data_IF_971171435069
#
_entry.id   IF_971171435069
#
_cell.length_a   1.000
_cell.length_b   1.000
_cell.length_c   1.000
_cell.angle_alpha   90.00
_cell.angle_beta   90.00
_cell.angle_gamma   90.00
#
_symmetry.space_group_name_H-M   'P 1'
#
loop_
_entity.id
_entity.type
_entity.pdbx_description
1 polymer ?
#
# COMPACT_ATOMS: atom_id res chain seq x y z
N UNK A 1 -34.46 5.15 17.30
CA UNK A 1 -34.43 5.23 15.92
C UNK A 1 -33.12 6.55 15.89
N UNK A 2 -33.36 7.68 16.08
CA UNK A 2 -32.80 8.76 16.28
C UNK A 2 -31.52 9.20 15.84
N UNK A 3 -31.02 7.61 16.82
CA UNK A 3 -29.46 7.56 17.23
C UNK A 3 -28.54 7.20 15.51
N UNK A 4 -29.60 6.14 15.00
CA UNK A 4 -29.15 5.94 13.77
C UNK A 4 -29.22 7.03 12.30
N UNK A 5 -29.57 8.32 12.72
CA UNK A 5 -29.65 9.35 11.41
C UNK A 5 -28.43 10.05 11.36
N UNK A 6 -26.96 9.77 12.41
CA UNK A 6 -25.51 10.44 12.94
C UNK A 6 -24.57 9.54 12.19
N UNK A 7 -25.10 8.58 11.56
CA UNK A 7 -23.90 7.52 10.86
C UNK A 7 -22.76 8.62 9.39
N UNK A 8 -23.79 10.05 8.84
CA UNK A 8 -22.86 10.64 8.24
C UNK A 8 -21.51 11.41 8.54
N UNK A 9 -21.44 11.64 10.17
CA UNK A 9 -20.71 12.31 10.52
C UNK A 9 -19.91 11.30 11.41
N UNK A 10 -20.17 9.75 11.18
CA UNK A 10 -18.40 9.31 11.22
C UNK A 10 -17.34 8.83 11.12
N UNK A 11 -16.14 9.10 10.89
CA UNK A 11 -15.19 8.71 10.31
C UNK A 11 -15.45 7.34 9.23
N UNK A 12 -14.81 7.46 8.25
CA UNK A 12 -15.51 6.03 7.46
C UNK A 12 -14.32 5.70 6.29
N UNK A 13 -13.64 4.65 6.25
CA UNK A 13 -13.14 4.55 4.78
C UNK A 13 -13.83 3.32 4.03
N UNK A 14 -13.46 3.42 2.61
CA UNK A 14 -14.02 2.97 1.83
C UNK A 14 -12.91 1.78 1.32
N UNK A 15 -13.37 0.36 1.35
CA UNK A 15 -12.10 -0.68 1.06
C UNK A 15 -12.31 -1.20 -0.50
N UNK A 16 -11.62 -1.04 -1.19
CA UNK A 16 -11.73 -1.51 -2.69
C UNK A 16 -13.07 -2.88 -2.93
N UNK A 17 -13.37 -2.40 -3.78
CA UNK A 17 -14.34 -3.42 -4.56
C UNK A 17 -13.55 -4.41 -5.56
N UNK A 18 -12.96 -5.13 -4.55
CA UNK A 18 -11.91 -6.20 -5.30
C UNK A 18 -12.58 -7.71 -4.88
N UNK A 19 -12.41 -8.85 -5.74
CA UNK A 19 -12.12 -10.43 -4.73
C UNK A 19 -11.15 -10.39 -3.45
N UNK A 20 -11.84 -10.37 -2.49
CA UNK A 20 -11.24 -11.28 -1.67
C UNK A 20 -11.79 -12.47 -0.31
N UNK A 21 -10.95 -12.78 -0.04
CA UNK A 21 -11.21 -13.55 1.21
C UNK A 21 -11.61 -12.80 2.50
N UNK A 22 -12.35 -13.38 3.32
CA UNK A 22 -12.93 -12.45 4.45
C UNK A 22 -11.86 -12.06 4.92
N UNK A 23 -10.26 -12.73 5.59
CA UNK A 23 -9.37 -12.25 6.12
C UNK A 23 -8.89 -11.21 5.37
N UNK A 24 -8.76 -11.29 4.32
CA UNK A 24 -8.27 -10.19 3.41
C UNK A 24 -8.62 -8.76 3.02
N UNK A 25 -10.20 -8.98 3.13
CA UNK A 25 -10.60 -7.99 2.88
C UNK A 25 -10.68 -6.79 4.70
N UNK A 26 -10.54 -7.35 5.74
CA UNK A 26 -10.36 -7.25 7.04
C UNK A 26 -8.94 -6.87 7.17
N UNK A 27 -8.14 -7.56 6.83
CA UNK A 27 -6.72 -6.82 6.37
C UNK A 27 -6.66 -5.70 5.57
N UNK A 28 -7.07 -5.61 4.97
CA UNK A 28 -6.95 -4.04 3.95
C UNK A 28 -7.90 -2.99 4.68
N UNK A 29 -9.21 -3.23 4.97
CA UNK A 29 -9.91 -2.37 6.04
C UNK A 29 -8.85 -1.65 7.03
N UNK A 30 -8.99 -2.63 7.91
CA UNK A 30 -7.50 -2.56 8.94
C UNK A 30 -6.63 -1.49 8.64
N UNK A 31 -5.54 -1.96 7.54
CA UNK A 31 -4.17 -1.32 7.15
C UNK A 31 -4.45 -0.02 6.96
N UNK A 32 -5.79 0.59 5.95
CA UNK A 32 -6.45 1.62 5.38
C UNK A 32 -6.88 2.29 7.23
N UNK A 33 -7.05 1.80 8.18
CA UNK A 33 -8.30 2.85 8.64
C UNK A 33 -6.87 3.11 9.59
N UNK A 34 -5.90 2.49 9.64
CA UNK A 34 -4.94 2.48 10.66
C UNK A 34 -4.01 4.41 9.86
N UNK A 35 -3.76 3.61 8.85
CA UNK A 35 -2.95 4.75 7.90
C UNK A 35 -3.93 6.17 7.36
N UNK A 36 -5.36 6.25 7.94
CA UNK A 36 -6.22 7.73 8.04
C UNK A 36 -6.02 8.08 9.43
N UNK A 37 -5.26 7.07 10.48
CA UNK A 37 -5.93 7.35 11.79
C UNK A 37 -7.30 7.36 12.42
N UNK A 38 -7.97 6.45 11.76
CA UNK A 38 -9.37 6.28 12.64
C UNK A 38 -9.13 4.98 13.82
N UNK A 39 -8.13 4.27 13.31
CA UNK A 39 -7.47 2.94 13.86
C UNK A 39 -6.58 3.40 14.51
N UNK A 40 -5.74 3.13 15.94
CA UNK A 40 -4.83 2.73 16.48
C UNK A 40 -4.65 1.12 17.01
N UNK A 41 -3.36 0.83 16.93
CA UNK A 41 -2.91 -0.36 17.13
C UNK A 41 -3.72 -1.06 18.28
N UNK A 42 -4.22 -0.33 19.66
CA UNK A 42 -4.73 -0.88 20.72
C UNK A 42 -6.54 -0.27 20.44
N UNK A 43 -7.18 -0.33 19.42
CA UNK A 43 -8.01 -0.56 19.12
C UNK A 43 -8.64 -1.79 19.25
N UNK A 44 -10.23 -1.96 19.79
CA UNK A 44 -10.69 -3.07 19.64
C UNK A 44 -11.70 -3.30 18.96
N UNK A 45 -12.21 -3.83 17.50
CA UNK A 45 -13.09 -3.96 16.89
C UNK A 45 -14.00 -5.25 16.93
N UNK A 46 -15.50 -4.65 16.36
CA UNK A 46 -16.38 -5.52 15.90
C UNK A 46 -16.31 -5.40 14.37
N UNK A 47 -16.14 -7.05 13.80
CA UNK A 47 -16.08 -6.39 12.14
C UNK A 47 -17.48 -7.67 12.18
N UNK A 48 -18.20 -7.38 11.06
CA UNK A 48 -19.27 -7.63 10.68
C UNK A 48 -19.02 -7.75 8.78
N UNK A 49 -19.06 -9.54 8.89
CA UNK A 49 -18.69 -9.74 7.52
C UNK A 49 -19.43 -10.72 7.05
N UNK A 50 -18.89 -11.08 5.33
CA UNK A 50 -20.16 -12.08 4.81
C UNK A 50 -19.58 -12.05 3.50
N UNK A 51 -19.69 -12.93 2.36
CA UNK A 51 -19.50 -13.14 0.99
C UNK A 51 -20.50 -11.98 0.13
N UNK A 52 -21.71 -12.65 0.15
CA UNK A 52 -22.82 -11.69 -0.03
C UNK A 52 -23.73 -10.94 0.83
N UNK A 53 -24.12 -11.79 2.13
CA UNK A 53 -24.56 -11.16 3.15
C UNK A 53 -23.62 -11.19 4.02
N UNK A 54 -23.78 -10.08 5.30
CA UNK A 54 -23.11 -10.20 6.83
C UNK A 54 -23.64 -11.95 7.17
N UNK A 55 -23.00 -12.87 7.83
CA UNK A 55 -23.25 -13.43 8.41
C UNK A 55 -22.56 -13.96 9.63
N UNK A 56 -21.50 -12.97 9.45
CA UNK A 56 -20.14 -13.33 10.93
C UNK A 56 -20.20 -12.16 11.39
N UNK A 57 -19.73 -12.11 12.61
CA UNK A 57 -19.35 -10.87 13.79
C UNK A 57 -18.05 -11.53 14.41
N UNK A 58 -16.88 -10.63 13.99
CA UNK A 58 -15.57 -11.28 14.68
C UNK A 58 -15.34 -10.05 15.42
N UNK A 59 -14.46 -10.37 16.58
CA UNK A 59 -14.04 -9.22 18.01
C UNK A 59 -12.73 -9.44 17.61
N UNK A 60 -12.35 -8.34 17.56
CA UNK A 60 -10.72 -8.83 17.01
C UNK A 60 -9.69 -7.57 17.89
N UNK A 61 -8.54 -7.75 18.57
CA UNK A 61 -7.84 -6.82 19.24
C UNK A 61 -6.64 -6.49 18.47
N UNK A 62 -6.51 -5.50 17.80
CA UNK A 62 -5.55 -5.46 16.77
C UNK A 62 -3.97 -5.84 17.12
N UNK A 63 -3.85 -5.11 18.26
CA UNK A 63 -2.11 -5.76 19.10
C UNK A 63 -1.93 -7.18 18.84
N UNK A 64 -3.20 -8.13 19.04
CA UNK A 64 -3.02 -9.01 19.55
C UNK A 64 -3.01 -10.34 17.87
N UNK A 65 -3.57 -9.90 17.22
CA UNK A 65 -3.84 -9.97 16.12
C UNK A 65 -3.07 -10.35 14.72
N UNK A 66 -1.46 -11.08 15.25
CA UNK A 66 -0.36 -11.71 13.81
C UNK A 66 -0.27 -11.62 12.67
N UNK A 67 -1.63 -12.58 12.57
CA UNK A 67 -2.03 -12.66 11.21
C UNK A 67 -2.27 -11.63 10.48
N UNK A 68 -3.30 -10.75 11.27
CA UNK A 68 -3.99 -9.33 10.18
C UNK A 68 -2.57 -8.42 10.50
N UNK A 69 -1.84 -8.09 11.26
CA UNK A 69 -0.83 -6.95 11.05
C UNK A 69 0.61 -7.70 11.82
N UNK A 70 1.35 -7.93 10.91
CA UNK A 70 3.14 -9.24 10.90
C UNK A 70 3.78 -8.12 11.87
N UNK A 71 3.67 -6.90 12.24
CA UNK A 71 4.54 -5.86 12.69
C UNK A 71 3.94 -5.44 14.52
N UNK A 72 4.74 -5.89 14.68
CA UNK A 72 5.19 -5.77 16.49
C UNK A 72 5.40 -4.20 17.47
N UNK A 73 5.79 -3.36 16.27
CA UNK A 73 5.87 -2.30 17.45
C UNK A 73 4.84 -0.96 16.53
N UNK A 74 4.98 0.19 17.46
CA UNK A 74 4.10 1.59 16.40
C UNK A 74 4.23 1.62 15.16
N UNK A 75 3.31 1.12 13.83
CA UNK A 75 3.82 2.04 13.10
C UNK A 75 3.03 3.42 12.82
N UNK A 76 3.91 4.51 12.81
CA UNK A 76 3.59 5.97 12.32
C UNK A 76 3.46 5.49 10.78
N UNK A 77 2.20 5.39 10.19
CA UNK A 77 1.83 5.73 9.06
C UNK A 77 2.25 7.03 8.72
N UNK A 78 2.87 8.27 9.36
CA UNK A 78 3.21 9.18 9.21
C UNK A 78 2.39 10.52 9.06
N UNK A 79 2.18 11.65 8.88
CA UNK A 79 1.60 12.53 8.54
C UNK A 79 1.72 13.47 7.16
N UNK A 80 3.01 12.75 6.92
CA UNK A 80 3.93 12.81 5.59
C UNK A 80 2.96 12.45 4.61
N UNK A 81 2.18 11.46 4.61
CA UNK A 81 1.56 10.40 3.07
C UNK A 81 0.11 10.74 3.78
N UNK A 82 -0.03 11.75 2.76
CA UNK A 82 -1.77 11.87 2.85
C UNK A 82 -3.20 10.43 2.70
N UNK A 83 -3.65 10.15 3.51
CA UNK A 83 -4.65 9.23 4.19
C UNK A 83 -4.91 8.63 2.44
N UNK A 84 -5.62 9.32 2.04
CA UNK A 84 -6.15 9.51 0.37
C UNK A 84 -5.21 8.92 -0.73
N UNK A 85 -4.10 9.01 -0.67
CA UNK A 85 -2.78 9.17 -1.21
C UNK A 85 -2.52 7.35 -1.17
N UNK A 86 -2.26 7.18 0.10
CA UNK A 86 -2.07 5.65 0.38
C UNK A 86 -3.43 4.56 -0.06
N UNK A 87 -4.54 4.62 0.07
CA UNK A 87 -5.27 4.15 -0.29
C UNK A 87 -5.62 4.37 -1.92
N UNK A 88 -5.18 5.53 -2.62
CA UNK A 88 -5.36 5.37 -3.89
C UNK A 88 -4.32 4.20 -4.64
N UNK A 89 -3.16 4.31 -4.17
CA UNK A 89 -1.87 3.33 -4.45
C UNK A 89 -2.07 2.19 -4.07
N UNK A 90 -2.71 1.66 -2.71
CA UNK A 90 -2.78 0.29 -2.44
C UNK A 90 -4.06 -0.27 -3.54
N UNK A 91 -4.88 0.33 -4.01
CA UNK A 91 -5.87 0.43 -4.54
C UNK A 91 -5.53 -0.06 -6.31
N UNK A 92 -4.58 0.83 -6.51
CA UNK A 92 -4.01 0.32 -7.82
C UNK A 92 -3.32 -0.97 -7.65
N UNK A 93 -1.99 -1.05 -6.71
CA UNK A 93 -1.24 -2.64 -6.56
C UNK A 93 -2.64 -3.48 -6.53
N UNK A 94 -3.68 -3.31 -5.76
CA UNK A 94 -4.33 -4.82 -5.67
C UNK A 94 -5.18 -4.84 -6.86
N UNK A 95 -5.35 -4.13 -7.52
CA UNK A 95 -5.82 -4.15 -8.91
C UNK A 95 -4.80 -4.65 -9.71
N UNK A 96 -2.93 -4.31 -9.91
CA UNK A 96 -2.53 -4.84 -10.32
C UNK A 96 -2.27 -6.34 -9.87
N UNK A 97 -2.05 -6.80 -9.01
CA UNK A 97 -2.14 -7.87 -8.26
C UNK A 97 -2.96 -8.70 -8.37
N UNK A 98 -4.79 -8.23 -8.81
CA UNK A 98 -5.43 -9.27 -9.05
C UNK A 98 -5.34 -9.62 -10.50
N UNK A 99 -5.35 -8.40 -11.40
CA UNK A 99 -5.92 -8.48 -13.27
C UNK A 99 -4.39 -8.55 -13.63
N UNK A 100 -3.59 -8.05 -13.51
CA UNK A 100 -2.06 -8.17 -14.09
C UNK A 100 -2.33 -7.27 -14.99
N UNK A 101 -1.05 -7.67 -16.21
CA UNK A 101 -1.82 -6.17 -17.74
C UNK A 101 -1.49 -7.56 -18.69
N UNK A 102 -2.79 -7.02 -19.14
CA UNK A 102 -3.29 -7.92 -20.51
C UNK A 102 -2.88 -9.71 -20.32
N UNK A 103 -3.63 -9.98 -19.10
CA UNK A 103 -3.77 -10.99 -18.90
C UNK A 103 -2.27 -11.78 -18.11
N UNK A 104 -0.97 -10.87 -17.98
CA UNK A 104 -0.06 -11.48 -17.61
C UNK A 104 -0.09 -10.82 -16.55
N UNK A 105 0.28 -11.51 -15.02
CA UNK A 105 1.54 -10.88 -13.72
C UNK A 105 1.92 -10.15 -14.18
N UNK A 106 1.89 -9.12 -13.30
CA UNK A 106 3.39 -7.95 -13.37
C UNK A 106 3.47 -7.31 -11.87
N UNK A 107 4.32 -7.61 -11.49
CA UNK A 107 5.26 -7.00 -10.28
C UNK A 107 5.55 -5.52 -10.55
N UNK A 108 5.33 -4.83 -9.13
CA UNK A 108 5.45 -3.42 -8.85
C UNK A 108 5.85 -3.18 -7.87
N UNK A 109 6.64 -1.89 -7.77
CA UNK A 109 7.10 -1.26 -6.26
C UNK A 109 6.96 0.01 -6.34
N UNK A 110 5.63 0.59 -5.38
CA UNK A 110 5.76 1.91 -4.85
C UNK A 110 6.63 2.66 -4.09
N UNK A 111 7.18 3.65 -3.93
CA UNK A 111 7.61 4.27 -2.96
C UNK A 111 6.79 5.73 -2.57
N UNK A 112 6.24 5.54 -1.37
CA UNK A 112 5.83 7.12 -1.02
C UNK A 112 5.85 7.55 -0.02
N UNK A 113 6.14 9.37 -0.27
CA UNK A 113 6.46 10.24 0.90
C UNK A 113 7.90 10.10 0.93
N UNK A 114 8.85 11.42 1.86
CA UNK A 114 9.96 11.58 1.99
C UNK A 114 10.75 11.70 1.10
N UNK A 115 10.66 12.03 -0.35
CA UNK A 115 11.13 12.13 -1.57
C UNK A 115 12.84 12.77 -1.49
N UNK A 116 12.47 13.99 -0.52
CA UNK A 116 13.94 14.25 -0.71
C UNK A 116 15.06 13.87 0.46
N UNK A 117 14.54 12.80 1.07
CA UNK A 117 15.72 11.89 1.86
C UNK A 117 16.02 10.35 1.24
N UNK A 118 14.80 10.11 0.27
CA UNK A 118 15.43 9.32 -0.08
C UNK A 118 16.34 9.28 -1.65
N UNK A 119 15.97 10.79 -2.22
CA UNK A 119 16.68 10.79 -3.10
C UNK A 119 18.07 10.76 -3.51
N UNK A 120 19.27 10.21 -2.30
CA UNK A 120 20.53 9.90 -2.75
C UNK A 120 20.12 8.23 -2.76
N UNK A 121 19.85 7.83 -2.28
CA UNK A 121 19.23 6.04 -2.75
C UNK A 121 18.56 5.81 -4.07
N UNK A 122 18.55 7.00 -4.63
CA UNK A 122 17.46 6.57 -5.97
C UNK A 122 18.31 6.85 -7.24
N UNK A 123 18.10 5.97 -8.32
CA UNK A 123 18.89 6.08 -9.38
C UNK A 123 17.93 5.84 -10.51
N UNK A 124 18.07 7.03 -11.39
CA UNK A 124 17.03 6.52 -12.52
C UNK A 124 17.42 5.87 -13.83
N UNK A 125 16.72 4.34 -14.16
CA UNK A 125 17.45 3.95 -15.27
C UNK A 125 16.99 4.21 -17.16
N UNK A 126 15.69 4.43 -16.66
CA UNK A 126 15.02 4.95 -18.16
C UNK A 126 14.43 6.79 -18.00
N UNK A 127 14.23 7.12 -18.72
CA UNK A 127 13.64 8.52 -18.97
C UNK A 127 12.26 8.80 -17.76
N UNK A 128 12.63 9.15 -16.99
CA UNK A 128 11.50 9.55 -16.06
C UNK A 128 9.91 9.87 -17.19
N UNK A 129 8.40 9.22 -16.99
CA UNK A 129 8.15 9.38 -17.82
C UNK A 129 7.11 10.54 -17.30
N UNK A 130 7.03 11.42 -15.94
CA UNK A 130 6.63 12.23 -15.59
C UNK A 130 7.54 13.21 -15.58
N UNK A 131 8.43 13.44 -15.91
CA UNK A 131 9.38 14.72 -16.14
C UNK A 131 8.74 15.88 -17.13
N UNK A 132 8.59 17.22 -16.84
CA UNK A 132 8.22 17.56 -17.64
C UNK A 132 6.53 18.22 -17.66
N UNK A 133 6.16 17.46 -17.27
CA UNK A 133 4.48 17.83 -17.10
C UNK A 133 4.56 18.87 -15.40
N UNK A 134 3.15 19.45 -15.47
CA UNK A 134 3.21 20.32 -13.99
C UNK A 134 2.72 19.43 -12.89
N UNK A 135 2.91 19.74 -11.54
CA UNK A 135 2.56 18.96 -10.47
C UNK A 135 1.11 18.76 -10.46
N UNK A 136 0.51 18.99 -10.94
CA UNK A 136 -1.36 19.39 -10.83
C UNK A 136 -1.81 18.24 -12.04
N UNK A 137 -0.77 18.08 -12.51
CA UNK A 137 -0.94 16.87 -14.23
C UNK A 137 -0.83 15.64 -14.03
N UNK A 138 0.07 15.70 -12.84
CA UNK A 138 1.17 14.20 -12.63
C UNK A 138 0.60 13.70 -10.86
N UNK A 139 -0.51 13.88 -10.71
CA UNK A 139 -0.96 13.70 -9.22
C UNK A 139 -2.15 12.53 -9.41
N UNK A 140 -1.67 10.94 -8.34
CA UNK A 140 -2.06 10.07 -8.58
C UNK A 140 -3.56 10.21 -8.05
N UNK A 141 -3.93 11.27 -8.08
CA UNK A 141 -5.58 11.60 -7.34
C UNK A 141 -6.72 11.38 -8.84
N UNK A 142 -5.66 12.12 -9.43
CA UNK A 142 -6.69 12.25 -10.75
C UNK A 142 -7.14 10.82 -11.83
N UNK A 143 -8.19 10.39 -11.89
CA UNK A 143 -8.67 9.45 -12.84
C UNK A 143 -8.37 8.70 -13.83
N UNK A 144 -7.70 10.07 -14.31
CA UNK A 144 -7.08 9.72 -16.07
C UNK A 144 -5.49 8.94 -15.75
N UNK A 145 -5.25 8.63 -14.70
CA UNK A 145 -3.61 8.56 -14.20
C UNK A 145 -3.62 6.51 -13.80
N UNK A 146 -4.80 6.36 -13.07
CA UNK A 146 -4.94 5.27 -12.93
C UNK A 146 -4.31 3.71 -14.02
N UNK A 147 -4.85 4.06 -14.93
CA UNK A 147 -4.60 3.45 -16.33
C UNK A 147 -3.08 3.75 -16.97
N UNK A 148 -2.65 5.06 -16.48
CA UNK A 148 -1.23 5.34 -16.63
C UNK A 148 0.39 4.70 -15.68
N UNK A 149 -0.29 4.62 -14.77
CA UNK A 149 0.17 3.79 -14.04
C UNK A 149 0.79 1.93 -13.77
N UNK A 150 -1.07 1.81 -14.36
CA UNK A 150 -0.94 0.70 -14.53
C UNK A 150 0.28 0.13 -15.84
N UNK A 151 0.26 1.34 -17.27
CA UNK A 151 0.67 1.19 -17.81
C UNK A 151 2.38 0.81 -17.76
N UNK A 152 2.68 2.23 -16.98
CA UNK A 152 4.13 2.30 -16.67
C UNK A 152 4.35 1.07 -15.58
N UNK A 153 3.39 0.34 -15.03
CA UNK A 153 4.03 -0.83 -13.84
C UNK A 153 5.00 -2.28 -14.50
N UNK A 154 5.14 -2.11 -15.58
CA UNK A 154 5.65 -2.84 -16.53
C UNK A 154 7.40 -2.44 -16.73
N UNK A 155 7.26 -1.03 -16.58
CA UNK A 155 8.85 -0.55 -16.37
C UNK A 155 9.98 -1.36 -14.83
N UNK A 156 11.23 -1.46 -15.10
CA UNK A 156 12.12 -1.96 -14.17
C UNK A 156 12.41 -1.12 -13.49
N UNK A 157 11.97 -0.82 -11.90
CA UNK A 157 12.30 -0.57 -10.73
C UNK A 157 11.12 0.24 -9.70
N UNK A 158 11.01 1.37 -9.32
CA UNK A 158 9.96 1.65 -8.39
C UNK A 158 9.08 3.02 -9.32
N UNK A 159 8.24 3.04 -8.52
CA UNK A 159 7.24 4.25 -8.71
C UNK A 159 7.32 5.43 -7.73
N UNK A 160 8.00 6.71 -7.64
CA UNK A 160 8.16 7.20 -6.23
C UNK A 160 7.03 8.28 -6.76
N UNK A 161 6.57 8.18 -4.97
CA UNK A 161 5.14 9.27 -4.82
C UNK A 161 5.06 10.18 -4.07
N UNK A 162 5.14 12.10 -4.43
CA UNK A 162 5.42 12.40 -2.75
C UNK A 162 3.81 12.77 -2.21
N UNK A 163 3.92 12.76 -0.80
CA UNK A 163 2.93 12.55 0.24
C UNK A 163 1.57 12.97 -0.46
N UNK A 164 1.80 13.80 -1.30
CA UNK A 164 0.38 14.94 -1.66
C UNK A 164 -0.35 14.02 -2.68
N UNK A 165 0.48 13.20 -3.37
CA UNK A 165 0.31 11.93 -4.46
C UNK A 165 0.57 12.50 -5.90
N UNK A 166 1.31 13.44 -6.20
CA UNK A 166 2.65 13.83 -6.75
C UNK A 166 3.39 12.67 -7.33
N UNK A 167 3.12 12.20 -8.81
CA UNK A 167 4.08 11.34 -9.06
C UNK A 167 5.21 11.95 -10.06
N UNK A 168 6.43 11.51 -8.84
CA UNK A 168 7.75 12.34 -8.88
C UNK A 168 8.77 11.04 -10.24
N UNK A 169 9.06 9.89 -10.20
CA UNK A 169 9.04 9.37 -11.22
C UNK A 169 8.60 7.77 -11.28
N UNK A 170 8.88 7.16 -12.07
CA UNK A 170 8.58 5.53 -12.24
C UNK A 170 10.09 4.76 -13.59
N UNK A 171 10.41 3.96 -13.42
CA UNK A 171 11.63 3.14 -13.73
C UNK A 171 12.61 3.36 -12.93
N UNK A 172 12.63 3.31 -11.27
CA UNK A 172 13.30 3.83 -10.58
C UNK A 172 14.47 2.70 -9.77
N UNK A 173 15.74 2.72 -10.24
CA UNK A 173 16.73 1.66 -8.71
C UNK A 173 16.89 2.46 -7.37
N UNK A 174 16.51 1.73 -6.77
CA UNK A 174 16.94 1.72 -5.24
C UNK A 174 18.11 0.89 -4.58
N UNK A 175 18.76 1.95 -4.45
CA UNK A 175 20.28 1.29 -3.92
C UNK A 175 20.86 1.80 -2.42
N UNK A 176 19.57 1.45 -1.91
CA UNK A 176 19.53 1.26 -0.31
C UNK A 176 19.84 0.15 0.10
N UNK A 177 20.62 -0.63 1.05
CA UNK A 177 20.90 -1.72 1.59
C UNK A 177 20.11 -1.59 3.01
N UNK A 178 19.25 -2.26 3.42
CA UNK A 178 18.53 -3.34 4.50
C UNK A 178 19.66 -4.45 5.17
N UNK A 179 19.49 -4.30 6.73
CA UNK A 179 19.43 -5.77 7.16
C UNK A 179 17.96 -6.46 6.94
N UNK A 180 18.13 -7.27 6.11
CA UNK A 180 17.00 -8.63 5.88
C UNK A 180 16.81 -9.55 6.89
N UNK A 181 17.77 -9.67 8.13
CA UNK A 181 17.46 -11.33 8.82
C UNK A 181 16.04 -11.02 9.54
N UNK A 182 15.43 -9.88 9.79
CA UNK A 182 14.42 -9.76 10.46
C UNK A 182 12.59 -10.20 9.21
N UNK A 183 13.12 -10.26 8.28
CA UNK A 183 12.20 -10.29 6.82
C UNK A 183 12.18 -12.09 6.52
N UNK A 184 10.56 -12.02 6.37
CA UNK A 184 10.04 -13.74 6.07
C UNK A 184 11.36 -13.90 4.55
N UNK A 185 11.46 -15.35 4.29
CA UNK A 185 11.62 -16.27 3.45
C UNK A 185 11.28 -15.72 2.28
N UNK A 186 11.70 -16.00 1.08
CA UNK A 186 11.03 -15.98 -0.44
C UNK A 186 10.68 -14.69 -1.02
N UNK A 187 10.90 -13.28 -0.43
CA UNK A 187 10.47 -12.26 -0.85
C UNK A 187 11.90 -11.70 -2.10
N UNK A 188 11.38 -11.27 -2.61
CA UNK A 188 12.22 -11.48 -4.13
C UNK A 188 12.82 -9.82 -3.34
N UNK A 189 13.69 -9.71 -5.55
CA UNK A 189 14.30 -8.10 -5.38
C UNK A 189 13.66 -7.14 -5.15
N UNK A 190 12.28 -6.65 -5.15
CA UNK A 190 11.44 -5.80 -4.76
C UNK A 190 10.96 -5.32 -3.70
N UNK A 191 10.89 -6.49 -3.24
CA UNK A 191 10.60 -6.51 -1.37
C UNK A 191 11.71 -5.92 -0.78
N UNK A 192 12.89 -6.97 -1.49
CA UNK A 192 14.30 -6.00 -0.43
C UNK A 192 14.40 -4.85 -0.78
N UNK A 193 14.05 -4.01 -2.16
CA UNK A 193 14.43 -2.75 -2.32
C UNK A 193 13.26 -2.13 -1.66
N UNK A 194 11.92 -2.46 -0.98
CA UNK A 194 10.90 -2.17 -0.37
C UNK A 194 11.59 -1.81 0.82
N UNK A 195 11.70 -3.06 1.23
CA UNK A 195 12.49 -2.46 2.81
C UNK A 195 13.38 -2.27 2.87
N UNK A 196 14.58 -1.67 2.22
CA UNK A 196 15.68 -1.00 1.99
C UNK A 196 15.54 0.27 2.14
N UNK A 197 14.60 1.05 1.51
CA UNK A 197 14.19 2.20 1.23
C UNK A 197 13.70 3.02 2.56
N UNK A 198 12.89 1.62 3.15
CA UNK A 198 12.01 2.35 4.27
C UNK A 198 12.68 2.28 5.75
N UNK A 199 14.04 1.48 5.49
CA UNK A 199 14.43 1.54 6.53
C UNK A 199 15.31 2.70 6.97
N UNK A 200 15.58 3.54 5.67
CA UNK A 200 16.70 4.51 5.57
C UNK A 200 16.02 6.24 5.70
N UNK A 201 14.60 5.82 5.42
CA UNK A 201 13.37 6.59 5.55
C UNK A 201 12.52 6.50 5.95
N UNK A 202 11.61 7.80 6.00
CA UNK A 202 10.56 7.65 6.78
C UNK A 202 9.29 7.06 5.74
N UNK A 203 9.58 7.40 4.34
CA UNK A 203 9.15 6.64 3.10
C UNK A 203 8.21 5.54 3.69
N UNK A 204 6.88 5.32 2.95
CA UNK A 204 6.21 3.70 3.00
C UNK A 204 6.62 2.95 1.57
N UNK A 205 6.69 1.84 1.40
CA UNK A 205 6.24 1.05 0.13
C UNK A 205 5.44 -0.17 -0.11
N UNK A 206 4.90 -0.12 -1.33
CA UNK A 206 3.97 -1.30 -1.46
C UNK A 206 4.14 -1.94 -2.79
N UNK A 207 4.50 -3.50 -2.52
CA UNK A 207 4.73 -4.27 -3.79
C UNK A 207 3.93 -4.57 -3.93
N UNK A 208 3.77 -5.08 -5.39
CA UNK A 208 3.06 -6.26 -5.93
C UNK A 208 4.11 -7.74 -6.23
N UNK A 209 3.86 -8.78 -5.75
CA UNK A 209 4.59 -9.86 -5.99
C UNK A 209 4.11 -10.73 -7.32
N UNK A 210 4.92 -10.23 -8.43
CA UNK A 210 5.03 -10.67 -9.90
C UNK A 210 4.73 -12.12 -9.64
N UNK A 211 5.37 -13.16 -9.37
CA UNK A 211 5.22 -14.77 -8.98
C UNK A 211 3.96 -15.10 -8.78
N UNK A 212 3.31 -14.43 -7.42
CA UNK A 212 2.02 -15.01 -6.41
C UNK A 212 0.86 -14.00 -6.84
N UNK A 213 1.68 -12.73 -7.15
CA UNK A 213 -0.06 -11.84 -6.71
C UNK A 213 0.32 -10.97 -5.39
N UNK A 214 0.40 -11.73 -4.49
CA UNK A 214 0.49 -11.03 -3.25
C UNK A 214 1.07 -9.64 -2.97
N UNK A 215 0.06 -8.61 -2.24
CA UNK A 215 0.57 -7.51 -2.48
C UNK A 215 0.93 -6.97 -0.67
N UNK A 216 2.06 -6.27 -0.95
CA UNK A 216 3.43 -6.14 0.46
C UNK A 216 3.11 -4.84 0.97
N UNK A 217 2.96 -4.30 1.75
CA UNK A 217 3.61 -3.38 2.54
C UNK A 217 4.25 -2.88 3.63
N UNK A 218 5.53 -2.07 3.48
CA UNK A 218 6.64 -1.74 4.15
C UNK A 218 6.41 -0.22 4.79
N UNK A 219 7.59 -0.28 6.04
CA UNK A 219 7.68 0.64 6.32
C UNK A 219 9.12 0.25 7.78
N UNK A 220 9.62 1.65 7.64
CA UNK A 220 10.94 1.03 8.97
C UNK A 220 11.55 -0.03 8.76
N UNK A 221 11.68 -0.84 7.22
CA UNK A 221 12.82 -1.72 7.23
C UNK A 221 11.61 -2.90 7.17
N UNK A 222 11.06 -3.08 7.47
CA UNK A 222 10.01 -4.40 8.39
C UNK A 222 8.82 -4.31 7.74
N UNK A 223 7.97 -5.53 7.30
CA UNK A 223 6.58 -5.90 6.76
C UNK A 223 5.45 -5.63 7.23
N UNK A 224 4.48 -4.89 7.27
CA UNK A 224 3.56 -4.52 8.11
C UNK A 224 2.46 -5.53 8.03
N UNK A 225 2.13 -5.65 6.84
CA UNK A 225 1.17 -6.62 6.60
C UNK A 225 0.84 -7.57 4.75
N UNK A 226 1.11 -7.95 4.57
CA UNK A 226 0.41 -9.35 3.66
C UNK A 226 -0.71 -9.78 3.09
N UNK A 227 -1.13 -9.04 2.01
CA UNK A 227 -2.48 -9.46 1.32
C UNK A 227 -2.78 -10.14 0.18
N UNK A 228 -2.78 -11.63 0.55
CA UNK A 228 -2.59 -12.74 -0.40
C UNK A 228 -3.42 -12.46 -1.69
N UNK A 229 -3.27 -12.85 -2.90
CA UNK A 229 -3.99 -12.92 -3.86
C UNK A 229 -5.80 -13.55 -3.68
N UNK A 230 -6.68 -13.61 -3.82
CA UNK A 230 -8.13 -14.49 -3.42
C UNK A 230 -7.66 -15.46 -4.86
N UNK A 231 -7.91 -16.60 -4.75
CA UNK A 231 -7.45 -17.80 -5.39
C UNK A 231 -9.02 -17.75 -6.01
#
# INVERSE_FOLDING_TARGET
HDKLENFNNIPSIIVPNIIFTRTNKLKVAIVMALAVNILSKDSKLIALTGLNNIDSMIYLEIEKEKELLLFRENIDFGEIIKPEVFEKVLRIALELANQGREGKSVGALFVLGDIENIKPYIKQMVFNPFKGYDQKERNIMLSNLDDTVKEYSVLDGAFLISGDGTLESAGVHIAASADTADLPKGLGSRHMAAAAITSVSNAMSIVVSESTGDVSVFKNGKLVTQIEKAI
#
